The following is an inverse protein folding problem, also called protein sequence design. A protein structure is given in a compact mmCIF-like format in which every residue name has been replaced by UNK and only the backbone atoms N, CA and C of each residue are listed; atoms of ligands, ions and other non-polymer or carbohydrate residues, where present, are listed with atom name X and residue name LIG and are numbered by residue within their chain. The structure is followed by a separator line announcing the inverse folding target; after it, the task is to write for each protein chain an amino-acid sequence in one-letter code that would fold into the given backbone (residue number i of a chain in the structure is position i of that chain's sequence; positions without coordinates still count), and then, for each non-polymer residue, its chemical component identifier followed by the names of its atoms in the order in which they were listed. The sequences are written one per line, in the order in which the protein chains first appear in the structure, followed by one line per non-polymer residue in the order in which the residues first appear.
data_IF_735322153032
#
_entry.id   IF_735322153032
#
_cell.length_a   1.000
_cell.length_b   1.000
_cell.length_c   1.000
_cell.angle_alpha   90.00
_cell.angle_beta   90.00
_cell.angle_gamma   90.00
#
_symmetry.space_group_name_H-M   'P 1'
#
loop_
_entity.id
_entity.type
_entity.pdbx_description
1 polymer ?
#
# COMPACT_ATOMS: atom_id res chain seq x y z
N UNK A 1 4.30 -1.47 -4.19
CA UNK A 1 5.12 -2.26 -3.97
C UNK A 1 7.12 -2.47 -4.61
N UNK A 2 7.48 -3.21 -3.54
CA UNK A 2 9.05 -2.90 -4.18
C UNK A 2 9.68 -4.29 -4.09
N UNK A 3 10.96 -3.86 -5.14
CA UNK A 3 12.21 -5.29 -4.82
C UNK A 3 13.06 -4.19 -4.45
N UNK A 4 13.66 -5.30 -3.48
CA UNK A 4 15.60 -5.55 -3.31
C UNK A 4 15.98 -5.89 -4.12
N UNK A 5 17.51 -5.00 -4.83
CA UNK A 5 18.32 -5.41 -6.03
C UNK A 5 19.56 -5.13 -5.15
N UNK A 6 19.93 -6.36 -4.69
CA UNK A 6 20.93 -5.93 -3.64
C UNK A 6 21.53 -4.39 -2.95
N UNK A 7 21.70 -3.58 -2.87
CA UNK A 7 21.69 -2.49 -2.11
C UNK A 7 20.49 -0.90 -2.60
N UNK A 8 20.13 -1.85 -4.07
CA UNK A 8 19.20 -0.58 -4.12
C UNK A 8 17.68 -0.92 -4.03
N UNK A 9 16.65 -0.11 -4.29
CA UNK A 9 15.33 -0.34 -3.90
C UNK A 9 14.48 -0.06 -4.84
N UNK A 10 13.76 -0.83 -5.53
CA UNK A 10 12.68 0.13 -7.12
C UNK A 10 11.71 -0.82 -6.79
N UNK A 11 10.64 0.45 -7.18
CA UNK A 11 9.07 -0.08 -7.35
C UNK A 11 8.76 -1.06 -8.28
N UNK A 12 8.02 -1.68 -8.48
CA UNK A 12 7.64 -3.09 -9.29
C UNK A 12 6.98 -2.28 -10.35
N UNK A 13 7.23 -2.45 -11.60
CA UNK A 13 6.80 -1.87 -12.54
C UNK A 13 5.04 -2.36 -12.68
N UNK A 14 4.57 -0.67 -13.64
CA UNK A 14 3.01 -0.79 -13.19
C UNK A 14 2.48 -1.96 -14.14
N UNK A 15 2.69 -2.59 -15.17
CA UNK A 15 2.46 -3.33 -16.07
C UNK A 15 2.32 -4.77 -15.24
N UNK A 16 3.08 -5.20 -14.08
CA UNK A 16 3.10 -6.43 -12.78
C UNK A 16 2.07 -6.08 -11.66
N UNK A 17 1.38 -5.11 -11.78
CA UNK A 17 0.44 -5.00 -10.50
C UNK A 17 -1.31 -5.56 -11.07
N UNK A 18 -1.43 -5.87 -10.21
CA UNK A 18 -1.75 -6.25 -8.34
C UNK A 18 -0.72 -6.76 -8.10
N UNK A 19 0.03 -6.85 -7.08
CA UNK A 19 0.93 -8.14 -6.55
C UNK A 19 0.29 -8.67 -6.01
N UNK A 20 -0.38 -10.01 -6.70
CA UNK A 20 -1.07 -10.75 -5.29
C UNK A 20 -0.57 -11.50 -4.27
N UNK A 21 -1.05 -11.44 -3.28
CA UNK A 21 -0.59 -12.20 -1.91
C UNK A 21 -1.14 -13.61 -2.31
N UNK A 22 0.55 -14.65 -1.71
CA UNK A 22 0.43 -16.32 -2.35
C UNK A 22 -0.50 -16.36 -0.77
N UNK A 23 -0.92 -17.58 -1.46
CA UNK A 23 -1.90 -18.28 -0.09
C UNK A 23 -0.58 -19.08 0.50
N UNK A 24 -1.03 -19.29 2.23
CA UNK A 24 0.22 -19.22 3.26
C UNK A 24 -0.84 -20.06 3.99
N UNK A 25 -0.18 -21.63 4.44
CA UNK A 25 -1.34 -22.56 5.36
C UNK A 25 -0.74 -21.82 6.58
N UNK A 26 0.13 -21.11 6.91
CA UNK A 26 0.45 -20.22 8.38
C UNK A 26 0.90 -18.87 8.18
N UNK A 27 0.06 -17.95 8.79
CA UNK A 27 0.93 -16.64 8.96
C UNK A 27 1.83 -16.77 10.19
N UNK A 28 2.05 -17.36 11.24
CA UNK A 28 2.62 -17.76 12.11
C UNK A 28 4.01 -16.60 12.16
N UNK A 29 4.71 -15.90 12.85
CA UNK A 29 5.73 -14.81 12.61
C UNK A 29 6.79 -16.01 12.58
N UNK A 30 8.08 -15.70 11.89
CA UNK A 30 9.38 -16.53 11.40
C UNK A 30 10.08 -16.37 13.28
N UNK A 31 10.80 -17.77 12.68
CA UNK A 31 11.58 -17.09 14.53
C UNK A 31 12.79 -16.41 14.46
N UNK A 32 13.18 -15.59 13.59
CA UNK A 32 13.92 -14.71 13.17
C UNK A 32 13.40 -13.41 13.41
N UNK A 33 11.65 -13.04 13.42
CA UNK A 33 11.07 -11.75 13.82
C UNK A 33 10.98 -11.52 11.72
N UNK A 34 10.76 -12.22 11.16
CA UNK A 34 10.44 -11.71 9.77
C UNK A 34 9.29 -12.12 9.43
N UNK A 35 8.41 -10.95 8.22
CA UNK A 35 7.15 -11.51 7.88
C UNK A 35 7.04 -12.56 7.51
N UNK A 36 5.76 -13.17 8.05
CA UNK A 36 5.36 -14.85 7.40
C UNK A 36 5.44 -14.94 5.43
N UNK A 37 5.43 -13.66 5.18
CA UNK A 37 5.85 -13.89 3.57
C UNK A 37 6.92 -14.23 2.83
N UNK A 38 8.16 -13.54 4.35
CA UNK A 38 9.51 -13.80 4.03
C UNK A 38 9.57 -15.61 3.69
N UNK A 39 8.95 -16.49 3.97
CA UNK A 39 9.14 -17.84 4.61
C UNK A 39 8.59 -18.16 2.65
N UNK A 40 8.25 -17.63 1.96
CA UNK A 40 7.70 -18.05 0.60
C UNK A 40 8.57 -17.99 -0.22
N UNK A 41 9.39 -18.32 -0.75
CA UNK A 41 11.08 -18.22 -1.71
C UNK A 41 10.46 -18.06 -3.47
N UNK A 42 9.42 -18.18 -3.45
CA UNK A 42 8.92 -18.20 -4.88
C UNK A 42 7.77 -17.06 -4.87
N UNK A 43 7.24 -16.77 -4.09
CA UNK A 43 6.45 -15.39 -4.17
C UNK A 43 7.78 -14.01 -4.07
N UNK A 44 8.40 -14.38 -2.92
CA UNK A 44 10.03 -13.69 -2.95
C UNK A 44 10.87 -13.29 -3.52
N UNK A 45 10.96 -14.50 -4.80
CA UNK A 45 12.09 -14.67 -5.69
C UNK A 45 11.52 -13.79 -6.79
N UNK A 46 12.02 -12.35 -7.66
CA UNK A 46 11.62 -12.16 -8.68
C UNK A 46 12.81 -12.25 -9.58
N UNK A 47 12.28 -12.82 -10.58
CA UNK A 47 13.60 -14.05 -11.67
C UNK A 47 13.09 -12.63 -13.22
N UNK A 48 14.02 -13.19 -14.39
CA UNK A 48 13.52 -12.57 -15.25
C UNK A 48 13.90 -13.69 -16.11
N UNK A 49 13.22 -13.43 -17.53
CA UNK A 49 12.81 -14.58 -18.55
C UNK A 49 13.78 -16.01 -18.64
N UNK A 50 14.97 -15.86 -18.06
CA UNK A 50 15.82 -17.16 -18.07
C UNK A 50 15.81 -17.30 -16.62
N UNK A 51 15.05 -17.04 -15.57
CA UNK A 51 15.11 -17.60 -14.51
C UNK A 51 16.29 -17.22 -13.27
N UNK A 52 16.59 -16.31 -13.69
CA UNK A 52 17.53 -15.99 -12.63
C UNK A 52 17.27 -14.97 -11.50
N UNK A 53 17.12 -15.27 -10.70
CA UNK A 53 16.78 -14.30 -9.35
C UNK A 53 17.77 -12.79 -9.78
N UNK A 54 16.46 -11.69 -9.95
CA UNK A 54 17.34 -10.06 -10.08
C UNK A 54 16.96 -9.41 -9.04
N UNK A 55 16.06 -9.84 -7.87
CA UNK A 55 16.13 -8.89 -7.04
C UNK A 55 15.17 -9.93 -5.79
N UNK A 56 14.57 -9.50 -4.73
CA UNK A 56 13.84 -9.87 -3.80
C UNK A 56 12.47 -8.86 -3.50
N UNK A 57 11.36 -9.45 -3.57
CA UNK A 57 10.09 -8.82 -3.31
C UNK A 57 9.93 -7.85 -1.49
N UNK A 58 9.91 -6.82 -1.00
CA UNK A 58 9.37 -6.63 0.18
C UNK A 58 8.28 -7.29 0.73
N UNK A 59 8.49 -7.94 1.77
CA UNK A 59 7.79 -8.90 2.68
C UNK A 59 6.76 -8.08 3.63
N UNK A 60 6.94 -6.84 3.81
CA UNK A 60 6.25 -6.06 5.10
C UNK A 60 5.05 -5.14 4.09
N UNK A 61 4.34 -5.19 4.37
CA UNK A 61 2.74 -4.10 4.12
C UNK A 61 3.05 -3.09 4.68
N UNK A 62 3.28 -1.57 3.63
CA UNK A 62 2.51 -0.54 4.28
C UNK A 62 2.44 -0.16 5.84
N UNK A 63 2.92 0.98 6.71
CA UNK A 63 2.31 1.20 7.81
C UNK A 63 0.45 0.99 7.62
N UNK A 64 -0.04 0.08 9.00
CA UNK A 64 -1.16 0.30 9.15
C UNK A 64 -2.21 1.20 8.56
N UNK A 65 -1.60 2.48 8.70
CA UNK A 65 -2.40 3.78 8.53
C UNK A 65 -2.63 3.73 6.91
N UNK A 66 -1.51 3.61 6.44
CA UNK A 66 -1.95 3.62 4.74
C UNK A 66 -2.82 3.64 4.08
N UNK A 67 -3.30 2.60 4.23
CA UNK A 67 -5.14 2.26 3.63
C UNK A 67 -6.00 3.43 4.13
N UNK A 68 -6.38 3.45 5.46
CA UNK A 68 -6.67 4.35 6.42
C UNK A 68 -6.89 6.10 6.14
N UNK A 69 -5.56 6.45 5.96
CA UNK A 69 -5.26 7.64 5.36
C UNK A 69 -6.18 9.00 4.26
N UNK A 70 -5.98 7.81 3.79
CA UNK A 70 -7.03 8.23 2.72
C UNK A 70 -8.40 7.76 2.16
N UNK A 71 -9.29 7.11 3.09
CA UNK A 71 -10.31 6.44 3.07
C UNK A 71 -11.36 7.62 2.54
N UNK A 72 -11.49 9.04 3.14
CA UNK A 72 -12.67 10.01 2.98
C UNK A 72 -12.74 10.86 1.44
N UNK A 73 -11.33 10.29 1.38
CA UNK A 73 -11.31 10.58 -0.66
C UNK A 73 -12.00 9.52 -1.44
N UNK A 74 -11.46 8.51 -1.44
CA UNK A 74 -12.17 7.78 -1.65
C UNK A 74 -14.04 7.28 -1.70
N UNK A 75 -14.24 7.77 -0.21
CA UNK A 75 -15.77 7.80 0.11
C UNK A 75 -16.50 8.81 -1.33
N UNK A 76 -16.32 9.79 -1.84
CA UNK A 76 -16.63 10.66 -2.91
C UNK A 76 -16.99 10.10 -3.96
N UNK A 77 -16.44 8.74 -4.32
CA UNK A 77 -16.94 7.97 -5.32
C UNK A 77 -16.37 6.81 -5.41
N UNK A 78 -16.68 5.90 -4.19
CA UNK A 78 -16.45 4.10 -3.98
C UNK A 78 -16.82 3.57 -5.33
N UNK A 79 -17.78 3.43 -6.32
CA UNK A 79 -17.87 2.71 -7.05
C UNK A 79 -16.71 2.90 -8.17
N UNK A 80 -16.09 3.71 -7.95
CA UNK A 80 -15.39 3.97 -9.56
C UNK A 80 -14.16 2.97 -9.97
N UNK A 81 -14.24 2.42 -10.93
CA UNK A 81 -13.23 0.98 -11.32
C UNK A 81 -12.20 1.95 -11.94
N UNK A 82 -11.92 2.83 -12.53
CA UNK A 82 -10.62 2.85 -12.89
C UNK A 82 -10.01 3.97 -12.67
N UNK A 83 -10.48 5.11 -11.84
CA UNK A 83 -9.55 6.17 -11.05
C UNK A 83 -9.91 6.02 -9.44
N UNK A 84 -9.11 6.75 -8.50
CA UNK A 84 -9.45 6.88 -6.98
C UNK A 84 -10.70 7.06 -7.00
N UNK A 85 -11.18 8.63 -7.65
CA UNK A 85 -12.35 9.08 -7.81
C UNK A 85 -12.39 10.09 -8.53
N UNK A 86 -13.32 10.43 -9.15
CA UNK A 86 -13.45 11.94 -10.09
C UNK A 86 -13.52 13.21 -9.87
N UNK A 87 -13.21 14.21 -10.55
CA UNK A 87 -12.55 15.41 -10.04
C UNK A 87 -14.10 16.13 -9.46
N UNK A 88 -14.94 15.96 -10.25
CA UNK A 88 -15.98 16.12 -9.84
C UNK A 88 -17.12 15.96 -8.61
N UNK A 89 -16.40 14.80 -8.57
CA UNK A 89 -17.30 14.34 -6.64
C UNK A 89 -16.57 15.18 -5.83
N UNK A 90 -14.85 15.02 -6.22
CA UNK A 90 -14.37 15.32 -5.09
C UNK A 90 -14.90 17.37 -5.11
N UNK A 91 -14.62 18.25 -5.99
CA UNK A 91 -15.05 19.32 -5.91
C UNK A 91 -16.81 19.11 -5.61
N UNK A 92 -17.96 18.73 -5.05
CA UNK A 92 -19.04 18.44 -4.60
C UNK A 92 -19.02 18.33 -3.32
N UNK A 93 -18.03 17.11 -2.68
CA UNK A 93 -18.25 16.74 -1.46
C UNK A 93 -16.71 17.21 -0.68
N UNK A 94 -15.89 18.03 -1.12
CA UNK A 94 -14.67 18.20 -0.24
C UNK A 94 -14.60 20.27 -0.55
N UNK A 95 -14.43 20.25 1.00
CA UNK A 95 -13.59 20.15 2.12
C UNK A 95 -14.69 19.24 2.71
N UNK A 96 -14.04 18.44 3.84
CA UNK A 96 -14.73 17.99 4.50
C UNK A 96 -15.26 19.03 5.59
N UNK A 97 -16.90 19.23 6.29
CA UNK A 97 -16.82 19.90 6.75
C UNK A 97 -16.76 19.82 8.70
N UNK A 98 -16.55 18.58 9.01
CA UNK A 98 -16.76 17.93 10.14
C UNK A 98 -16.42 16.89 10.46
N UNK A 99 -14.99 16.75 11.11
CA UNK A 99 -14.58 15.77 11.34
C UNK A 99 -14.67 14.66 12.64
N UNK A 100 -15.13 13.53 13.27
CA UNK A 100 -15.45 13.55 14.40
C UNK A 100 -14.50 12.21 14.68
N UNK A 101 -13.87 11.86 15.86
CA UNK A 101 -13.28 11.00 16.37
C UNK A 101 -12.67 10.69 17.39
N UNK A 102 -11.71 10.13 17.83
CA UNK A 102 -11.06 9.79 19.36
C UNK A 102 -9.82 11.12 19.19
N UNK A 103 -9.35 11.60 20.54
CA UNK A 103 -8.15 12.34 20.77
C UNK A 103 -6.83 11.71 20.02
N UNK A 104 -6.95 10.63 19.85
CA UNK A 104 -5.87 9.58 19.64
C UNK A 104 -5.31 10.07 17.95
N UNK A 105 -6.34 9.78 17.13
CA UNK A 105 -6.19 10.16 15.46
C UNK A 105 -5.51 11.35 15.58
N UNK A 106 -5.50 12.67 16.26
CA UNK A 106 -4.59 13.84 15.78
C UNK A 106 -3.17 13.32 15.50
N UNK A 107 -2.66 12.73 16.04
CA UNK A 107 -1.47 12.86 16.14
C UNK A 107 -1.46 10.54 15.03
N UNK A 108 -2.30 9.92 15.06
CA UNK A 108 -2.41 9.30 13.98
C UNK A 108 -2.97 9.47 12.39
N UNK A 109 -4.30 8.69 12.60
CA UNK A 109 -4.79 8.59 11.50
C UNK A 109 -4.93 10.31 10.88
N UNK A 110 -5.29 11.48 11.55
CA UNK A 110 -5.34 12.75 10.58
C UNK A 110 -3.75 13.13 10.54
N UNK A 111 -2.74 13.02 11.33
CA UNK A 111 -1.21 12.99 10.40
C UNK A 111 -0.96 12.88 9.50
N UNK A 112 -1.61 11.20 8.82
CA UNK A 112 -0.78 10.71 7.72
C UNK A 112 -1.89 11.24 6.93
N UNK A 113 -3.12 11.28 7.21
CA UNK A 113 -4.47 11.86 6.08
C UNK A 113 -3.18 13.18 5.53
N UNK A 114 -3.06 14.17 6.20
CA UNK A 114 -2.73 15.12 5.73
C UNK A 114 -1.00 14.88 4.89
N UNK A 115 -0.36 14.06 5.19
CA UNK A 115 0.66 13.68 4.48
C UNK A 115 0.39 13.13 2.84
N UNK A 116 -0.58 12.12 2.93
CA UNK A 116 -0.92 11.39 1.75
C UNK A 116 -1.92 12.72 1.03
N UNK A 117 -2.26 13.41 1.68
CA UNK A 117 -3.19 14.16 1.00
C UNK A 117 -2.35 15.42 0.00
N UNK A 118 -1.49 15.63 0.63
CA UNK A 118 0.01 16.54 0.03
C UNK A 118 0.57 15.89 -1.24
N UNK A 119 0.82 14.58 -1.13
CA UNK A 119 1.34 13.55 -1.97
C UNK A 119 0.53 13.17 -3.29
N UNK A 120 -0.87 13.16 -2.94
CA UNK A 120 -2.05 12.91 -4.24
C UNK A 120 -2.41 14.24 -4.57
N UNK A 121 -1.62 15.54 -4.14
CA UNK A 121 -2.34 16.33 -4.93
C UNK A 121 -0.89 16.98 -5.94
N UNK A 122 0.20 16.67 -5.87
CA UNK A 122 1.28 16.36 -6.66
C UNK A 122 1.26 16.22 -7.77
#
# INVERSE_FOLDING_TARGET
PLIHKGQNIEPINEKDLPVVLPEVDNYKPSDDGKSPLSTIKNWVEVKDENGNIIGLRETNTMPQWAGSCWYYLRFTDPNNANNPWEKENEKYWMPVDLYIGGQEHAVLQLLYARFWHHVLHE
#
